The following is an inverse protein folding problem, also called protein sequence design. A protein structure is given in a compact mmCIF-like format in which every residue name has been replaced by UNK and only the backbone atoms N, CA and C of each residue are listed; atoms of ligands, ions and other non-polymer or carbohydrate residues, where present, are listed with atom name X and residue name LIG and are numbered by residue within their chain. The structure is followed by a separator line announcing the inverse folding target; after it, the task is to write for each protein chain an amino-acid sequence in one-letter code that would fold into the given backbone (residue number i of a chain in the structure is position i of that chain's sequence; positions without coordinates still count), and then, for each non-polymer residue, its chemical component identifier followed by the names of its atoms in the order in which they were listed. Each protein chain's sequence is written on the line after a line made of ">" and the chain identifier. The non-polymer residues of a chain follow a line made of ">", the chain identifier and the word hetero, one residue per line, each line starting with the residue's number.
data_IF_415564711870
#
_entry.id   IF_415564711870
#
_cell.length_a   1.000
_cell.length_b   1.000
_cell.length_c   1.000
_cell.angle_alpha   90.00
_cell.angle_beta   90.00
_cell.angle_gamma   90.00
#
_symmetry.space_group_name_H-M   'P 1'
#
loop_
_entity.id
_entity.type
_entity.pdbx_description
1 polymer ?
#
# COMPACT_ATOMS: atom_id res chain seq x y z
N UNK A 1 14.88 -6.52 40.42
CA UNK A 1 15.40 -6.53 39.10
C UNK A 1 14.47 -7.39 38.11
N UNK A 2 13.31 -6.90 37.73
CA UNK A 2 11.80 -7.43 37.16
C UNK A 2 12.23 -7.62 35.58
N UNK A 3 12.00 -8.20 34.86
CA UNK A 3 12.02 -8.73 33.70
C UNK A 3 11.54 -7.35 32.81
N UNK A 4 12.96 -6.52 31.96
CA UNK A 4 12.47 -5.60 30.86
C UNK A 4 11.30 -6.29 30.44
N UNK A 5 10.20 -5.50 30.29
CA UNK A 5 9.25 -5.82 29.46
C UNK A 5 9.87 -4.99 28.34
N UNK A 6 9.72 -5.62 27.09
CA UNK A 6 9.81 -4.98 26.07
C UNK A 6 8.61 -4.17 25.30
N UNK A 7 9.17 -2.68 25.35
CA UNK A 7 8.43 -1.64 25.10
C UNK A 7 8.46 -1.69 23.69
N UNK A 8 8.13 -1.81 22.70
CA UNK A 8 7.94 -1.92 21.13
C UNK A 8 8.04 -0.62 20.97
N UNK A 9 9.10 0.83 21.43
CA UNK A 9 8.49 1.73 21.06
C UNK A 9 7.55 2.23 20.29
N UNK A 10 6.28 3.00 20.76
CA UNK A 10 4.80 3.34 20.44
C UNK A 10 5.50 3.73 18.94
N UNK A 11 5.26 3.66 17.62
CA UNK A 11 5.75 4.36 16.47
C UNK A 11 4.68 5.58 16.58
N UNK A 12 5.87 6.71 16.53
CA UNK A 12 5.13 7.80 16.81
C UNK A 12 4.54 7.97 15.66
N UNK A 13 5.32 7.43 14.18
CA UNK A 13 4.59 7.24 12.69
C UNK A 13 3.84 6.05 12.19
N UNK A 14 2.59 6.16 11.74
CA UNK A 14 2.14 4.47 11.33
C UNK A 14 3.27 4.32 10.49
N UNK A 15 2.44 3.25 9.68
CA UNK A 15 1.44 2.78 10.13
C UNK A 15 0.69 2.08 11.08
N UNK A 16 -0.49 2.23 11.38
CA UNK A 16 -1.05 2.04 12.68
C UNK A 16 -2.10 0.66 12.41
N UNK A 17 -2.03 0.13 12.86
CA UNK A 17 -2.95 -1.29 13.57
C UNK A 17 -4.72 -0.84 13.99
N UNK A 18 -5.44 -1.53 13.32
CA UNK A 18 -6.81 -1.18 13.76
C UNK A 18 -7.29 -1.01 15.24
N UNK A 19 -6.24 -1.33 16.11
CA UNK A 19 -6.88 -1.18 17.38
C UNK A 19 -6.48 0.02 18.17
N UNK A 20 -5.87 0.55 17.44
CA UNK A 20 -5.15 1.96 17.46
C UNK A 20 -6.12 3.13 17.14
N UNK A 21 -5.81 4.06 17.86
CA UNK A 21 -6.77 5.26 17.26
C UNK A 21 -6.13 6.22 17.21
N UNK A 22 -5.08 6.59 16.08
CA UNK A 22 -4.12 8.01 16.00
C UNK A 22 -4.90 9.19 16.31
N UNK A 23 -4.87 9.88 16.86
CA UNK A 23 -5.67 11.41 16.92
C UNK A 23 -4.79 12.45 16.56
N UNK A 24 -4.18 12.09 15.40
CA UNK A 24 -3.84 13.07 13.97
C UNK A 24 -4.53 13.89 12.93
N UNK A 25 -5.92 13.78 13.75
CA UNK A 25 -6.80 14.69 12.88
C UNK A 25 -6.92 14.32 11.13
N UNK A 26 -5.90 13.37 10.80
CA UNK A 26 -5.81 13.32 9.04
C UNK A 26 -7.60 12.33 8.53
N UNK A 27 -8.16 12.89 7.53
CA UNK A 27 -8.78 12.31 6.97
C UNK A 27 -8.33 10.89 6.18
N UNK A 28 -9.24 9.52 6.47
CA UNK A 28 -8.94 8.36 5.61
C UNK A 28 -9.86 7.54 5.15
N UNK A 29 -10.28 7.71 3.83
CA UNK A 29 -11.16 6.43 3.53
C UNK A 29 -10.65 5.20 3.53
N UNK A 30 -11.97 4.31 4.47
CA UNK A 30 -12.13 3.47 4.79
C UNK A 30 -12.30 2.30 4.00
N UNK A 31 -11.57 1.35 3.67
CA UNK A 31 -11.88 0.37 2.61
C UNK A 31 -11.75 -1.13 3.29
N UNK A 32 -12.50 -1.35 4.92
CA UNK A 32 -12.60 -2.23 5.24
C UNK A 32 -11.10 -2.85 6.02
N UNK A 33 -10.27 -3.43 5.53
CA UNK A 33 -8.80 -3.96 5.96
C UNK A 33 -7.82 -2.69 6.23
N UNK A 34 -8.22 -1.90 5.25
CA UNK A 34 -7.05 -0.40 5.34
C UNK A 34 -8.03 1.02 5.32
N UNK A 35 -7.22 2.02 6.26
CA UNK A 35 -8.05 2.74 6.27
C UNK A 35 -6.98 4.11 5.66
N UNK A 36 -7.07 4.84 4.32
CA UNK A 36 -5.60 5.21 3.77
C UNK A 36 -6.31 6.55 3.71
N UNK A 37 -5.27 7.22 3.82
CA UNK A 37 -5.40 8.68 3.94
C UNK A 37 -5.21 9.06 2.34
N UNK A 38 -6.39 10.07 1.79
CA UNK A 38 -5.79 10.24 0.10
C UNK A 38 -5.59 11.33 0.03
N UNK A 39 -4.06 11.92 -0.53
CA UNK A 39 -2.79 12.23 -1.18
C UNK A 39 -4.41 13.91 -1.81
N UNK A 40 -3.93 15.18 -1.65
CA UNK A 40 -4.28 16.38 -2.41
C UNK A 40 -4.86 16.00 -4.24
N UNK A 41 -5.69 16.00 -4.63
CA UNK A 41 -5.74 15.92 -5.71
C UNK A 41 -5.30 14.58 -6.66
N UNK A 42 -5.29 13.58 -5.67
CA UNK A 42 -5.36 12.03 -5.90
C UNK A 42 -6.62 11.50 -6.51
N UNK A 43 -6.80 10.68 -7.57
CA UNK A 43 -7.48 10.13 -8.47
C UNK A 43 -7.32 8.48 -7.87
N UNK A 44 -8.50 8.26 -7.50
CA UNK A 44 -8.65 6.70 -6.82
C UNK A 44 -9.02 5.45 -8.10
N UNK A 45 -8.31 4.60 -8.36
CA UNK A 45 -8.62 3.61 -8.99
C UNK A 45 -8.64 2.40 -8.45
N UNK A 46 -9.22 1.34 -8.88
CA UNK A 46 -9.56 0.15 -8.54
C UNK A 46 -9.09 -0.90 -8.95
N UNK A 47 -8.64 -2.08 -9.10
CA UNK A 47 -8.55 -3.17 -9.67
C UNK A 47 -9.24 -3.93 -9.07
N UNK A 48 -10.22 -4.59 -9.83
CA UNK A 48 -10.94 -5.96 -9.56
C UNK A 48 -10.95 -7.12 -10.22
N UNK A 49 -11.01 -8.36 -8.89
CA UNK A 49 -11.49 -9.58 -10.56
C UNK A 49 -12.67 -9.44 -10.87
N UNK A 50 -12.45 -9.87 -12.68
CA UNK A 50 -13.36 -10.04 -13.69
C UNK A 50 -14.87 -9.86 -13.15
N UNK A 51 -15.07 -10.42 -11.93
CA UNK A 51 -16.60 -10.36 -11.28
C UNK A 51 -16.86 -10.12 -10.01
N UNK A 52 -15.04 -9.97 -8.96
CA UNK A 52 -14.51 -10.81 -7.91
C UNK A 52 -14.43 -9.35 -7.17
N UNK A 53 -13.63 -9.58 -5.48
CA UNK A 53 -13.39 -8.95 -5.01
C UNK A 53 -12.54 -7.78 -5.57
N UNK A 54 -12.42 -6.30 -4.82
CA UNK A 54 -11.45 -5.41 -5.29
C UNK A 54 -10.13 -6.40 -4.75
N UNK A 55 -9.26 -6.32 -5.94
CA UNK A 55 -7.51 -6.52 -5.78
C UNK A 55 -6.57 -5.61 -5.41
N UNK A 56 -6.73 -4.95 -5.49
CA UNK A 56 -6.00 -3.48 -5.13
C UNK A 56 -6.51 -1.73 -5.47
N UNK A 57 -5.76 -1.00 -4.56
CA UNK A 57 -6.15 0.08 -4.89
C UNK A 57 -5.23 1.61 -5.16
N UNK A 58 -5.02 1.98 -6.00
CA UNK A 58 -3.78 2.61 -6.53
C UNK A 58 -4.32 4.07 -6.87
N UNK A 59 -3.55 4.94 -5.99
CA UNK A 59 -3.66 6.68 -5.40
C UNK A 59 -2.86 6.95 -7.17
N UNK A 60 -3.51 7.71 -7.88
CA UNK A 60 -2.63 8.18 -9.30
C UNK A 60 -2.70 9.56 -8.94
N UNK A 61 -1.36 10.07 -8.86
CA UNK A 61 -1.03 11.94 -8.84
C UNK A 61 -0.57 12.19 -9.51
N UNK A 62 -0.17 13.87 -9.70
CA UNK A 62 0.55 14.28 -10.46
C UNK A 62 2.10 13.86 -10.78
N UNK A 63 2.42 13.34 -9.58
CA UNK A 63 4.00 12.62 -9.52
C UNK A 63 3.67 11.16 -10.26
N UNK A 64 2.72 10.39 -10.15
CA UNK A 64 2.82 9.19 -10.68
C UNK A 64 2.08 8.07 -9.76
N UNK A 65 2.09 7.13 -9.64
CA UNK A 65 0.43 5.87 -9.38
C UNK A 65 1.67 5.38 -7.63
N UNK A 66 1.07 6.07 -6.78
CA UNK A 66 1.43 4.97 -5.26
C UNK A 66 0.29 3.81 -5.25
N UNK A 67 0.26 2.54 -4.68
CA UNK A 67 -0.48 1.32 -4.42
C UNK A 67 0.03 0.78 -2.93
N UNK A 68 -0.87 0.61 -2.37
CA UNK A 68 -1.02 0.42 -0.75
C UNK A 68 -1.19 -1.41 -0.91
N UNK A 69 -0.79 -2.26 -0.68
CA UNK A 69 -1.61 -3.47 -0.06
C UNK A 69 -1.57 -3.96 1.07
N UNK A 70 -2.22 -3.95 1.79
CA UNK A 70 -2.39 -5.18 3.17
C UNK A 70 -2.26 -6.71 3.24
N UNK A 71 -1.35 -7.48 3.63
CA UNK A 71 -1.67 -8.85 4.03
C UNK A 71 -1.82 -9.48 4.91
N UNK A 72 -2.41 -10.94 5.02
CA UNK A 72 -2.30 -11.48 6.09
C UNK A 72 -0.51 -11.94 6.66
N UNK A 73 -0.09 -11.60 8.01
CA UNK A 73 1.05 -12.16 8.35
C UNK A 73 1.09 -12.94 9.19
N UNK A 74 2.23 -14.03 9.26
CA UNK A 74 2.13 -14.56 10.43
C UNK A 74 2.47 -14.14 12.05
N UNK A 75 2.22 -14.49 12.86
CA UNK A 75 2.25 -14.17 14.52
C UNK A 75 3.70 -14.01 14.89
N UNK A 76 4.22 -14.59 13.78
CA UNK A 76 5.96 -14.18 14.07
C UNK A 76 6.53 -13.13 13.89
N UNK A 77 6.01 -12.14 12.65
CA UNK A 77 6.39 -11.39 12.39
C UNK A 77 7.27 -11.48 10.80
N UNK A 78 7.96 -10.75 10.35
CA UNK A 78 9.22 -10.42 9.19
C UNK A 78 8.49 -10.59 8.16
N UNK A 79 7.23 -11.24 7.57
CA UNK A 79 6.92 -11.03 6.76
C UNK A 79 7.44 -9.93 5.18
N UNK A 80 7.84 -9.04 5.77
CA UNK A 80 8.10 -7.97 4.68
C UNK A 80 9.73 -8.18 4.28
N UNK A 81 10.35 -9.21 5.07
CA UNK A 81 11.83 -9.22 4.67
C UNK A 81 12.22 -10.56 3.71
N UNK A 82 11.36 -11.75 3.89
CA UNK A 82 10.93 -12.57 2.87
C UNK A 82 10.73 -12.00 1.63
N UNK A 83 9.65 -10.73 1.32
CA UNK A 83 9.10 -10.59 0.42
C UNK A 83 9.81 -9.66 0.07
N UNK A 84 10.49 -8.91 0.40
CA UNK A 84 11.86 -8.11 0.23
C UNK A 84 12.52 -9.13 -0.93
N UNK A 85 12.92 -9.81 -0.17
CA UNK A 85 14.45 -11.04 -0.78
C UNK A 85 13.04 -11.20 -2.26
N UNK A 86 12.32 -11.92 -2.24
CA UNK A 86 11.44 -11.99 -3.58
C UNK A 86 11.52 -11.09 -4.73
N UNK A 87 10.52 -9.47 -4.20
CA UNK A 87 10.97 -8.39 -5.21
C UNK A 87 12.26 -8.07 -5.68
N UNK A 88 13.70 -8.32 -5.04
CA UNK A 88 14.66 -8.34 -5.45
C UNK A 88 15.52 -9.16 -6.39
N UNK A 89 14.72 -10.36 -5.98
CA UNK A 89 15.33 -11.77 -6.96
C UNK A 89 14.68 -12.16 -8.27
N UNK A 90 13.04 -11.23 -8.23
CA UNK A 90 12.54 -10.90 -9.48
C UNK A 90 12.33 -9.64 -10.36
N UNK A 91 12.99 -8.81 -9.76
CA UNK A 91 13.52 -7.72 -11.04
C UNK A 91 14.60 -7.89 -10.93
N UNK A 92 15.85 -8.56 -10.19
CA UNK A 92 17.08 -8.55 -11.32
C UNK A 92 17.02 -9.85 -12.14
N UNK A 93 15.70 -10.51 -12.00
CA UNK A 93 15.78 -11.80 -13.09
C UNK A 93 15.04 -11.06 -14.10
N UNK A 94 14.50 -10.06 -14.06
CA UNK A 94 13.86 -8.78 -15.08
C UNK A 94 14.78 -7.86 -15.80
N UNK A 95 16.13 -7.87 -15.12
CA UNK A 95 17.34 -6.84 -15.76
C UNK A 95 17.22 -5.54 -15.37
N UNK A 96 16.14 -5.24 -14.27
CA UNK A 96 16.22 -4.07 -13.66
C UNK A 96 17.50 -3.95 -12.64
N UNK A 97 17.76 -2.90 -12.82
CA UNK A 97 18.83 -2.09 -11.69
C UNK A 97 18.22 -1.90 -10.32
N UNK A 98 18.84 -2.90 -9.48
CA UNK A 98 18.11 -2.64 -7.91
C UNK A 98 19.05 -2.38 -7.17
N UNK A 99 18.50 -1.60 -6.01
CA UNK A 99 19.52 -0.91 -5.10
C UNK A 99 18.34 -1.34 -4.15
N UNK A 100 18.78 -1.52 -2.68
CA UNK A 100 18.38 -2.11 -1.08
C UNK A 100 18.45 -0.71 -0.23
N UNK A 101 18.05 -0.02 0.56
CA UNK A 101 18.27 0.70 1.27
C UNK A 101 17.64 1.03 2.87
N UNK A 102 18.20 1.45 3.87
CA UNK A 102 17.64 1.62 4.96
C UNK A 102 16.78 3.27 4.85
N UNK A 103 15.19 3.18 5.06
CA UNK A 103 14.03 3.38 5.28
C UNK A 103 13.00 3.19 6.88
N UNK A 104 12.40 4.36 6.69
CA UNK A 104 11.74 4.67 8.27
C UNK A 104 11.46 3.37 8.97
N UNK A 105 10.81 2.71 8.35
CA UNK A 105 10.49 1.02 8.56
C UNK A 105 11.41 -0.17 8.16
N UNK A 106 12.72 -0.02 8.39
CA UNK A 106 13.87 -0.71 7.81
C UNK A 106 13.67 -0.96 6.07
N UNK A 107 14.16 -2.05 5.75
CA UNK A 107 14.33 -1.94 4.35
C UNK A 107 13.75 -1.70 3.21
N UNK A 108 14.19 -1.10 2.44
CA UNK A 108 13.17 -0.57 1.14
C UNK A 108 13.85 -1.04 -0.25
N UNK A 109 13.34 -1.01 -1.26
CA UNK A 109 14.16 -1.41 -2.20
C UNK A 109 13.71 -0.29 -3.63
N UNK A 110 14.77 0.67 -4.06
CA UNK A 110 14.72 1.51 -6.02
C UNK A 110 14.99 0.53 -6.41
N UNK A 111 14.14 0.40 -8.05
CA UNK A 111 14.56 -0.33 -8.81
C UNK A 111 14.49 0.66 -9.96
N UNK A 112 15.00 0.59 -11.11
CA UNK A 112 14.88 0.85 -12.42
C UNK A 112 14.86 0.15 -13.55
N UNK A 113 13.31 0.26 -13.89
CA UNK A 113 13.39 -0.76 -15.41
C UNK A 113 13.11 0.33 -16.46
N UNK A 114 12.81 -0.58 -17.54
CA UNK A 114 12.58 -0.09 -19.11
C UNK A 114 11.16 0.80 -18.53
N UNK A 115 10.21 0.44 -17.96
CA UNK A 115 9.04 0.60 -17.97
C UNK A 115 8.60 2.08 -17.30
N UNK A 116 9.42 1.83 -15.98
CA UNK A 116 9.34 2.93 -14.43
C UNK A 116 10.54 2.79 -13.82
N UNK A 117 10.56 3.42 -12.95
CA UNK A 117 11.07 4.05 -11.98
C UNK A 117 10.25 3.68 -10.45
N UNK A 118 10.96 2.35 -9.94
CA UNK A 118 9.67 2.26 -8.94
C UNK A 118 10.60 2.30 -7.41
N UNK A 119 9.71 2.36 -6.30
CA UNK A 119 9.75 2.22 -4.58
C UNK A 119 8.92 1.59 -4.50
N UNK A 120 10.02 0.36 -3.77
CA UNK A 120 9.08 -0.52 -2.39
C UNK A 120 9.29 -0.06 -0.84
N UNK A 121 8.41 -0.54 -0.20
CA UNK A 121 8.46 -0.27 1.03
C UNK A 121 7.50 -1.46 1.93
N UNK A 122 7.98 -1.93 2.96
CA UNK A 122 7.09 -2.78 3.86
C UNK A 122 7.26 -3.01 5.45
N UNK A 123 6.08 -2.59 5.91
CA UNK A 123 5.88 -2.50 7.22
C UNK A 123 5.42 -3.85 8.12
N UNK A 124 5.64 -4.39 8.95
CA UNK A 124 5.16 -5.38 9.53
C UNK A 124 4.55 -5.14 10.55
N UNK A 125 3.21 -5.76 10.73
CA UNK A 125 2.49 -5.12 11.94
C UNK A 125 2.19 -6.43 12.50
N UNK A 126 1.15 -6.61 13.70
CA UNK A 126 0.50 -7.74 14.02
C UNK A 126 -0.51 -8.51 13.44
N UNK A 127 0.21 -9.06 12.93
CA UNK A 127 -0.68 -10.70 12.35
C UNK A 127 -1.06 -9.85 10.60
N UNK A 128 -0.14 -8.90 9.98
CA UNK A 128 -0.61 -8.18 8.86
C UNK A 128 0.89 -7.60 8.39
N UNK A 129 1.11 -7.57 7.20
CA UNK A 129 1.76 -6.74 6.51
C UNK A 129 1.60 -5.77 5.56
N UNK A 130 1.73 -4.27 5.90
CA UNK A 130 1.69 -3.31 4.58
C UNK A 130 2.79 -3.14 3.91
N UNK A 131 2.32 -3.63 1.96
CA UNK A 131 3.43 -3.00 1.29
C UNK A 131 3.20 -1.71 0.74
N UNK A 132 3.90 -0.80 0.47
CA UNK A 132 3.93 0.55 -0.62
C UNK A 132 4.35 0.22 -1.39
N UNK A 133 3.73 0.56 -3.09
CA UNK A 133 5.11 0.83 -4.38
C UNK A 133 4.49 2.02 -4.66
N UNK A 134 5.42 2.75 -4.83
CA UNK A 134 5.68 4.31 -5.93
C UNK A 134 5.87 3.43 -7.24
N UNK A 135 5.16 3.92 -8.45
CA UNK A 135 6.03 3.68 -9.59
C UNK A 135 5.78 5.31 -10.64
N UNK A 136 6.65 5.56 -10.83
CA UNK A 136 7.04 6.87 -11.81
C UNK A 136 8.13 7.36 -12.90
N UNK A 137 8.25 8.60 -13.36
CA UNK A 137 9.62 8.58 -13.81
C UNK A 137 10.26 9.04 -12.92
N UNK A 138 11.46 8.30 -13.35
CA UNK A 138 13.18 8.88 -12.74
C UNK A 138 13.09 10.38 -11.95
N UNK A 139 12.50 10.78 -12.77
CA UNK A 139 12.77 12.58 -11.93
C UNK A 139 11.76 12.85 -11.15
N UNK A 140 10.45 12.36 -10.73
CA UNK A 140 9.42 11.91 -9.84
C UNK A 140 9.05 11.08 -8.95
N UNK A 141 10.74 10.12 -8.91
CA UNK A 141 10.51 8.90 -7.84
C UNK A 141 11.03 9.53 -6.09
N UNK A 142 11.65 10.33 -6.35
CA UNK A 142 11.97 10.92 -4.75
C UNK A 142 10.72 11.76 -4.44
N UNK A 143 10.07 13.21 -5.20
CA UNK A 143 9.03 13.49 -4.49
C UNK A 143 7.89 12.37 -4.39
N UNK A 144 7.89 11.32 -5.01
CA UNK A 144 6.65 9.99 -5.16
C UNK A 144 7.08 9.17 -3.92
N UNK A 145 8.57 8.97 -3.64
CA UNK A 145 8.62 8.35 -2.85
C UNK A 145 8.61 8.86 -1.07
N UNK A 146 8.72 10.28 -1.08
CA UNK A 146 7.85 10.64 0.03
C UNK A 146 6.55 10.63 0.31
N UNK A 147 5.66 11.23 -0.71
CA UNK A 147 4.65 10.77 -0.60
C UNK A 147 4.36 9.72 -0.29
N UNK A 148 4.69 8.53 -1.14
CA UNK A 148 4.51 7.38 -0.45
C UNK A 148 4.77 6.79 1.21
N UNK A 149 5.68 7.29 1.61
CA UNK A 149 5.88 7.30 3.13
C UNK A 149 4.88 8.51 3.96
N UNK A 150 4.12 9.35 3.47
CA UNK A 150 3.52 10.01 4.04
C UNK A 150 1.96 9.32 4.23
N UNK A 151 1.42 8.77 3.17
CA UNK A 151 0.27 7.53 3.05
C UNK A 151 0.50 6.40 3.89
N UNK A 152 1.61 5.70 3.79
CA UNK A 152 1.66 4.97 4.95
C UNK A 152 1.78 5.14 6.23
N UNK A 153 2.44 6.59 6.45
CA UNK A 153 2.57 6.83 7.84
C UNK A 153 1.04 7.22 8.49
N UNK A 154 0.15 7.52 7.47
CA UNK A 154 -1.51 7.87 7.96
C UNK A 154 -1.85 6.45 7.86
N UNK A 155 -1.99 5.46 7.21
CA UNK A 155 -2.11 4.84 6.76
C UNK A 155 -2.43 3.72 8.55
N UNK A 156 -4.08 3.09 8.58
CA UNK A 156 -4.60 2.35 9.22
C UNK A 156 -4.80 0.63 9.02
N UNK A 157 -4.58 -0.08 9.51
CA UNK A 157 -4.55 -1.33 8.72
C UNK A 157 -5.17 -2.41 9.67
N UNK A 158 -6.70 -2.96 9.53
CA UNK A 158 -7.57 -3.61 10.36
C UNK A 158 -7.96 -4.76 10.18
N UNK A 159 -6.28 -6.09 10.39
CA UNK A 159 -6.53 -7.36 9.68
C UNK A 159 -7.88 -7.74 10.19
N UNK A 160 -8.60 -7.61 11.71
CA UNK A 160 -9.80 -8.61 11.65
C UNK A 160 -9.89 -9.36 12.23
N UNK A 161 -10.82 -10.60 12.57
CA UNK A 161 -10.39 -11.34 13.12
C UNK A 161 -10.27 -12.96 13.00
N UNK A 162 -10.89 -12.70 11.11
CA UNK A 162 -10.54 -13.93 10.29
C UNK A 162 -9.55 -14.50 9.94
N UNK A 163 -9.54 -16.28 9.56
CA UNK A 163 -8.78 -16.69 9.53
C UNK A 163 -8.45 -16.72 8.10
N UNK A 164 -6.66 -16.17 7.33
CA UNK A 164 -6.71 -15.47 6.61
C UNK A 164 -5.09 -16.58 5.93
N UNK A 165 -5.06 -17.24 4.65
CA UNK A 165 -3.34 -17.67 4.44
C UNK A 165 -2.40 -16.68 4.64
N UNK A 166 -1.01 -17.11 5.27
CA UNK A 166 -0.16 -16.17 5.06
C UNK A 166 0.31 -15.69 4.01
N UNK A 167 0.35 -14.45 3.92
CA UNK A 167 0.76 -14.11 1.68
C UNK A 167 -0.42 -13.59 1.27
N UNK A 168 -1.61 -14.07 1.89
CA UNK A 168 -2.99 -13.57 1.00
C UNK A 168 -3.36 -12.12 1.03
N UNK A 169 -3.55 -11.02 0.49
CA UNK A 169 -4.00 -9.71 0.54
C UNK A 169 -5.21 -9.48 1.53
N UNK A 170 -5.54 -8.55 2.18
CA UNK A 170 -6.94 -8.35 3.08
C UNK A 170 -7.39 -7.88 2.13
N UNK A 171 -9.33 -8.13 2.58
CA UNK A 171 -10.04 -8.38 1.48
C UNK A 171 -10.01 -6.47 1.73
N UNK A 172 -10.40 -5.80 1.02
CA UNK A 172 -11.07 -4.44 0.06
C UNK A 172 -11.81 -4.42 -0.06
N UNK A 173 -13.59 -3.17 1.01
CA UNK A 173 -14.72 -2.92 0.37
C UNK A 173 -14.25 -1.65 0.52
N UNK A 174 -15.48 -1.55 -1.01
CA UNK A 174 -15.21 -0.07 -1.27
C UNK A 174 -16.40 0.15 -0.65
N UNK A 175 -16.30 1.85 -0.01
CA UNK A 175 -18.13 2.05 0.74
C UNK A 175 -19.05 2.49 -0.75
N UNK A 176 -19.76 2.40 -0.64
CA UNK A 176 -20.78 2.29 -1.09
C UNK A 176 -21.28 3.46 -2.26
N UNK A 177 -20.89 4.66 -1.81
CA UNK A 177 -21.07 6.42 -2.27
C UNK A 177 -19.86 6.22 -3.58
N UNK A 178 -18.82 5.69 -3.01
CA UNK A 178 -17.55 5.08 -3.75
C UNK A 178 -17.69 4.59 -4.60
N UNK A 179 -18.22 3.18 -4.64
CA UNK A 179 -18.28 1.90 -5.55
C UNK A 179 -19.34 2.49 -6.67
N UNK A 180 -20.56 3.41 -6.18
CA UNK A 180 -21.31 4.09 -7.51
C UNK A 180 -21.11 5.01 -8.34
N UNK A 181 -20.13 5.75 -7.46
CA UNK A 181 -19.09 6.61 -8.71
C UNK A 181 -18.22 6.16 -9.54
N UNK A 182 -17.70 4.80 -9.16
CA UNK A 182 -16.16 4.66 -10.08
C UNK A 182 -17.22 3.86 -11.35
N UNK A 183 -18.88 3.46 -11.02
CA UNK A 183 -19.84 2.71 -11.98
C UNK A 183 -20.04 3.66 -12.79
N UNK A 184 -20.56 4.88 -12.56
CA UNK A 184 -20.71 6.13 -12.80
C UNK A 184 -19.67 6.64 -13.88
N UNK A 185 -18.54 6.97 -14.10
CA UNK A 185 -17.56 7.35 -14.41
C UNK A 185 -17.13 6.10 -15.28
N UNK A 186 -16.99 4.84 -15.26
CA UNK A 186 -16.61 3.95 -15.88
C UNK A 186 -17.39 4.43 -17.19
N UNK A 187 -18.94 4.15 -16.65
CA UNK A 187 -19.98 4.01 -17.85
C UNK A 187 -19.44 5.27 -18.86
N UNK A 188 -19.33 6.61 -18.18
CA UNK A 188 -19.03 7.60 -19.45
C UNK A 188 -17.25 7.11 -19.72
N UNK A 189 -17.17 6.39 -19.64
CA UNK A 189 -15.58 5.84 -20.69
C UNK A 189 -16.05 5.65 -22.16
N UNK A 190 -17.23 4.61 -22.15
CA UNK A 190 -17.35 3.63 -22.97
C UNK A 190 -18.06 4.50 -24.09
N UNK A 191 -18.92 5.38 -24.00
CA UNK A 191 -19.70 5.84 -24.44
C UNK A 191 -19.04 6.99 -25.57
N UNK A 192 -18.00 7.52 -25.25
CA UNK A 192 -16.93 8.35 -25.78
C UNK A 192 -16.19 7.47 -27.07
N UNK A 193 -16.16 6.54 -27.02
CA UNK A 193 -15.46 5.29 -27.64
C UNK A 193 -16.10 4.50 -29.14
N UNK A 194 -17.65 5.38 -29.26
CA UNK A 194 -18.71 4.42 -30.30
C UNK A 194 -19.09 6.03 -31.46
N UNK A 195 -18.48 7.24 -30.71
CA UNK A 195 -18.66 8.60 -32.01
C UNK A 195 -17.76 9.03 -32.88
N UNK A 196 -16.67 8.15 -33.33
CA UNK A 196 -15.87 8.60 -34.36
C UNK A 196 -15.75 7.55 -35.55
#
# INVERSE_FOLDING_TARGET
>A
MGPEEWDPGVAETGPFDGAEHPADGRSRLDLGSVRLPVPEGAQLQVEVDRNGPVLAVHLMTGLGQLTVTAFAAPRSGGLWEEVLGEIRTRLHSEGAQVRVHEGEWGREIAAVTEQATLRFLGVDGPRWMLRGVAAGSGEQLEPLAELLHDVVRGTVVVRGTEPLPVRSPLPIQLPEPLAEQLTRDGGNQQDQTRHG
#
